data_IF_808226577847
#
_entry.id   IF_808226577847
#
_cell.length_a   1.000
_cell.length_b   1.000
_cell.length_c   1.000
_cell.angle_alpha   90.00
_cell.angle_beta   90.00
_cell.angle_gamma   90.00
#
_symmetry.space_group_name_H-M   'P 1'
#
loop_
_entity.id
_entity.type
_entity.pdbx_description
1 polymer ?
#
# COMPACT_ATOMS: atom_id res chain seq x y z
N UNK A 1 57.12 -26.47 -36.54
CA UNK A 1 57.63 -26.35 -35.70
C UNK A 1 57.58 -27.67 -34.95
N UNK A 2 58.24 -28.87 -34.48
CA UNK A 2 57.78 -29.69 -33.43
C UNK A 2 57.66 -29.20 -31.79
N UNK A 3 56.74 -28.49 -31.68
CA UNK A 3 57.20 -28.51 -30.09
C UNK A 3 57.08 -29.23 -28.90
N UNK A 4 58.08 -29.38 -27.97
CA UNK A 4 58.39 -30.29 -27.34
C UNK A 4 57.20 -30.52 -26.39
N UNK A 5 56.85 -31.88 -26.33
CA UNK A 5 55.60 -32.23 -25.13
C UNK A 5 55.57 -31.42 -23.84
N UNK A 6 56.89 -30.98 -23.41
CA UNK A 6 57.18 -30.42 -22.38
C UNK A 6 56.68 -29.10 -22.59
N UNK A 7 56.94 -28.27 -23.70
CA UNK A 7 56.89 -27.03 -24.27
C UNK A 7 55.05 -26.59 -23.77
N UNK A 8 54.71 -27.71 -24.72
CA UNK A 8 52.98 -27.61 -24.69
C UNK A 8 52.25 -27.42 -23.21
N UNK A 9 53.18 -28.64 -21.79
CA UNK A 9 52.57 -28.61 -20.88
C UNK A 9 52.65 -27.20 -20.23
N UNK A 10 53.62 -26.60 -20.63
CA UNK A 10 53.99 -25.48 -19.85
C UNK A 10 52.90 -24.24 -20.17
N UNK A 11 52.57 -24.00 -21.66
CA UNK A 11 51.67 -23.04 -22.34
C UNK A 11 49.98 -23.31 -22.05
N UNK A 12 49.62 -25.09 -21.14
CA UNK A 12 48.30 -25.07 -20.96
C UNK A 12 48.32 -24.32 -19.48
N UNK A 13 49.43 -25.06 -18.90
CA UNK A 13 49.24 -24.44 -17.70
C UNK A 13 49.22 -23.06 -17.45
N UNK A 14 50.04 -22.28 -17.95
CA UNK A 14 49.80 -20.69 -17.85
C UNK A 14 48.70 -20.12 -18.57
N UNK A 15 47.97 -20.86 -18.98
CA UNK A 15 46.59 -20.62 -20.11
C UNK A 15 45.57 -20.16 -18.95
N UNK A 16 45.42 -21.85 -18.14
CA UNK A 16 44.76 -22.30 -17.03
C UNK A 16 45.13 -20.96 -15.79
N UNK A 17 46.30 -20.65 -15.47
CA UNK A 17 46.57 -20.20 -14.42
C UNK A 17 45.94 -18.59 -14.45
N UNK A 18 46.02 -17.85 -15.87
CA UNK A 18 45.91 -16.51 -16.29
C UNK A 18 44.49 -16.76 -16.15
N UNK A 19 43.49 -17.36 -16.70
CA UNK A 19 42.21 -17.67 -16.57
C UNK A 19 41.69 -17.50 -15.56
N UNK A 20 42.09 -17.77 -14.30
CA UNK A 20 41.86 -17.48 -13.24
C UNK A 20 41.97 -16.53 -12.57
N UNK A 21 43.26 -15.71 -12.73
CA UNK A 21 43.85 -14.75 -12.27
C UNK A 21 42.93 -13.35 -13.03
N UNK A 22 42.11 -13.88 -14.37
CA UNK A 22 41.47 -13.15 -14.85
C UNK A 22 40.10 -12.66 -14.12
N UNK A 23 39.50 -13.93 -13.97
CA UNK A 23 38.27 -14.33 -12.98
C UNK A 23 38.27 -13.57 -11.55
N UNK A 24 39.68 -13.27 -10.82
CA UNK A 24 39.70 -12.96 -9.43
C UNK A 24 39.87 -11.64 -9.12
N UNK A 25 40.26 -10.47 -10.34
CA UNK A 25 40.81 -9.46 -10.34
C UNK A 25 39.74 -8.48 -11.41
N UNK A 26 38.77 -9.01 -11.80
CA UNK A 26 37.63 -8.74 -12.85
C UNK A 26 36.54 -8.45 -12.08
N UNK A 27 35.68 -7.53 -11.91
CA UNK A 27 34.16 -7.51 -10.94
C UNK A 27 33.42 -7.52 -13.07
N UNK A 28 33.39 -8.82 -13.35
CA UNK A 28 32.88 -9.04 -14.68
C UNK A 28 31.44 -8.95 -14.37
N UNK A 29 30.84 -8.66 -13.40
CA UNK A 29 29.42 -8.44 -13.00
C UNK A 29 29.51 -6.87 -12.45
N UNK A 30 29.33 -5.81 -12.99
CA UNK A 30 29.14 -4.60 -12.49
C UNK A 30 27.90 -4.86 -13.23
N UNK A 31 26.58 -5.09 -12.29
CA UNK A 31 25.31 -5.02 -12.28
C UNK A 31 25.11 -3.54 -12.36
N UNK A 32 24.67 -2.82 -13.46
CA UNK A 32 24.31 -1.23 -13.30
C UNK A 32 23.14 -1.87 -12.91
N UNK A 33 23.14 -0.90 -11.90
CA UNK A 33 22.06 -0.67 -10.94
C UNK A 33 21.42 0.45 -11.27
N UNK A 34 20.31 -0.48 -12.30
CA UNK A 34 19.08 0.56 -12.57
C UNK A 34 18.14 0.83 -11.23
N UNK A 35 18.45 2.00 -10.50
CA UNK A 35 17.35 2.68 -9.51
C UNK A 35 16.37 2.44 -10.24
N UNK A 36 15.34 2.04 -10.06
CA UNK A 36 13.95 2.40 -10.08
C UNK A 36 14.12 3.35 -9.90
N UNK A 37 13.46 4.68 -11.10
CA UNK A 37 13.03 6.03 -10.58
C UNK A 37 11.47 5.90 -9.76
N UNK A 38 11.33 6.64 -8.35
CA UNK A 38 10.53 6.37 -7.52
C UNK A 38 9.39 7.58 -8.19
N UNK A 39 8.01 6.54 -8.33
CA UNK A 39 7.27 7.57 -8.71
C UNK A 39 6.59 8.30 -7.95
N UNK A 40 6.51 9.72 -7.93
CA UNK A 40 5.98 10.06 -6.62
C UNK A 40 4.45 9.76 -6.88
N UNK A 41 3.94 9.05 -5.68
CA UNK A 41 2.92 8.82 -5.10
C UNK A 41 1.97 9.83 -5.24
N UNK A 42 1.36 10.33 -5.56
CA UNK A 42 0.28 11.19 -5.40
C UNK A 42 -0.84 10.73 -4.16
N UNK A 43 -0.48 11.48 -3.15
CA UNK A 43 -1.71 11.00 -2.34
C UNK A 43 -3.16 11.70 -2.21
N UNK A 44 -3.55 12.42 -3.39
CA UNK A 44 -4.57 13.37 -3.31
C UNK A 44 -5.57 13.04 -4.51
N UNK A 45 -6.54 12.53 -4.63
CA UNK A 45 -7.55 12.03 -5.21
C UNK A 45 -8.25 13.19 -6.47
N UNK A 46 -7.65 13.20 -7.55
CA UNK A 46 -8.05 14.01 -8.38
C UNK A 46 -9.84 14.67 -8.27
N UNK A 47 -9.94 15.71 -8.82
CA UNK A 47 -11.29 16.36 -8.38
C UNK A 47 -12.15 15.10 -9.56
N UNK A 48 -13.34 14.63 -8.91
CA UNK A 48 -14.25 13.88 -10.09
C UNK A 48 -14.96 14.52 -11.40
N UNK A 49 -14.43 15.81 -11.03
CA UNK A 49 -15.74 17.27 -12.12
C UNK A 49 -17.34 16.98 -11.89
N UNK A 50 -17.33 16.82 -10.95
CA UNK A 50 -19.10 16.57 -10.46
C UNK A 50 -19.23 16.65 -8.59
N UNK A 51 -20.10 17.31 -7.88
CA UNK A 51 -20.48 17.13 -6.30
C UNK A 51 -20.44 15.60 -5.85
N UNK A 52 -19.73 15.06 -5.28
CA UNK A 52 -19.89 13.88 -4.52
C UNK A 52 -20.11 14.07 -2.99
N UNK A 53 -21.13 13.09 -2.36
CA UNK A 53 -21.66 13.02 -1.25
C UNK A 53 -20.78 11.85 -0.76
N UNK A 54 -20.58 12.17 0.42
CA UNK A 54 -20.13 10.52 1.03
C UNK A 54 -20.88 10.63 2.22
N UNK A 55 -21.59 9.52 3.22
CA UNK A 55 -21.69 9.47 4.42
C UNK A 55 -20.84 8.17 4.80
N UNK A 56 -20.60 8.94 6.28
CA UNK A 56 -19.54 7.84 7.07
C UNK A 56 -20.63 7.41 8.36
N UNK A 57 -20.34 5.81 8.55
CA UNK A 57 -21.10 5.41 9.67
C UNK A 57 -20.06 5.06 10.67
N UNK A 58 -20.22 6.13 11.48
CA UNK A 58 -18.93 5.33 13.13
C UNK A 58 -19.28 5.22 14.48
N UNK A 59 -19.12 4.58 15.06
CA UNK A 59 -19.13 4.88 17.13
C UNK A 59 -18.07 5.86 17.24
N UNK A 60 -18.60 5.98 18.59
CA UNK A 60 -17.44 6.08 19.92
C UNK A 60 -16.98 4.81 20.16
N UNK A 61 -17.67 3.62 20.42
CA UNK A 61 -16.61 2.41 20.88
C UNK A 61 -16.08 1.36 19.59
N UNK A 62 -16.07 2.14 18.20
CA UNK A 62 -15.48 1.38 17.28
C UNK A 62 -13.98 1.68 17.09
N UNK A 63 -13.14 1.01 18.00
CA UNK A 63 -11.75 1.33 17.31
C UNK A 63 -11.27 1.50 15.96
N UNK A 64 -11.77 0.52 14.84
CA UNK A 64 -11.17 1.00 13.64
C UNK A 64 -11.85 2.28 12.72
N UNK A 65 -13.31 2.62 13.62
CA UNK A 65 -13.98 3.74 12.86
C UNK A 65 -13.97 4.65 13.17
N UNK A 66 -12.98 5.19 14.41
CA UNK A 66 -12.55 6.27 15.03
C UNK A 66 -10.96 6.95 14.38
N UNK A 67 -11.23 8.22 13.99
CA UNK A 67 -9.91 8.68 13.67
C UNK A 67 -9.87 10.19 14.49
N UNK A 68 -8.76 10.66 15.30
CA UNK A 68 -9.04 12.13 16.02
C UNK A 68 -9.84 13.29 15.47
N UNK A 69 -10.99 13.30 15.59
CA UNK A 69 -11.88 14.19 15.08
C UNK A 69 -13.41 13.52 14.48
N UNK A 70 -13.66 12.30 14.70
CA UNK A 70 -14.44 11.82 14.68
C UNK A 70 -15.23 11.28 13.17
N UNK A 71 -14.41 10.90 12.76
CA UNK A 71 -15.12 10.51 11.21
C UNK A 71 -13.65 9.61 10.63
N UNK A 72 -14.07 9.27 9.04
CA UNK A 72 -13.35 9.12 8.33
C UNK A 72 -11.73 9.85 7.70
N UNK A 73 -10.29 9.27 8.36
CA UNK A 73 -9.14 10.27 7.69
C UNK A 73 -9.19 10.74 6.39
N UNK A 74 -9.58 9.59 5.45
CA UNK A 74 -9.72 9.41 4.06
C UNK A 74 -10.96 10.27 3.75
N UNK A 75 -12.00 10.38 3.94
CA UNK A 75 -12.95 11.15 4.09
C UNK A 75 -13.18 12.66 4.17
N UNK A 76 -11.94 13.33 5.11
CA UNK A 76 -11.65 14.61 5.75
C UNK A 76 -10.50 14.70 4.76
N UNK A 77 -9.22 13.73 4.41
CA UNK A 77 -8.37 14.62 3.38
C UNK A 77 -8.98 14.50 1.84
N UNK A 78 -9.77 13.92 1.53
CA UNK A 78 -11.00 14.34 0.62
C UNK A 78 -11.18 15.56 0.66
N UNK A 79 -12.18 16.27 1.55
CA UNK A 79 -12.58 17.19 1.99
C UNK A 79 -11.45 18.51 1.68
N UNK A 80 -10.39 18.27 2.57
CA UNK A 80 -9.08 19.24 1.91
C UNK A 80 -8.75 19.19 0.67
N UNK A 81 -8.59 18.48 -0.17
CA UNK A 81 -8.19 17.80 -1.26
C UNK A 81 -9.24 18.65 -2.21
N UNK A 82 -10.21 18.29 -2.07
CA UNK A 82 -11.59 19.15 -3.11
C UNK A 82 -12.73 19.46 -2.32
N UNK A 83 -12.72 20.70 -1.91
CA UNK A 83 -13.37 21.47 -1.01
C UNK A 83 -14.63 21.57 -1.40
N UNK A 84 -14.52 22.28 -2.82
CA UNK A 84 -15.57 22.90 -3.76
C UNK A 84 -17.05 21.99 -4.08
N UNK A 85 -16.27 20.36 -4.18
CA UNK A 85 -17.03 19.20 -5.07
C UNK A 85 -17.40 17.90 -3.93
N UNK A 86 -16.40 17.93 -2.76
CA UNK A 86 -16.46 17.09 -1.82
C UNK A 86 -17.44 17.46 -0.76
N UNK A 87 -18.42 17.00 -0.18
CA UNK A 87 -19.30 17.02 0.72
C UNK A 87 -18.88 15.65 1.58
N UNK A 88 -19.03 15.71 2.91
CA UNK A 88 -19.05 14.76 4.18
C UNK A 88 -19.85 14.90 4.77
N UNK A 89 -20.87 13.77 5.84
CA UNK A 89 -21.47 14.28 6.77
C UNK A 89 -21.11 12.62 7.70
N UNK A 90 -20.10 12.72 9.19
CA UNK A 90 -20.55 11.44 9.82
C UNK A 90 -21.24 11.53 10.89
N UNK A 91 -21.99 10.52 10.32
CA UNK A 91 -23.24 9.42 11.85
C UNK A 91 -22.56 9.23 12.78
N UNK A 92 -21.91 9.46 14.15
CA UNK A 92 -21.45 8.69 15.25
C UNK A 92 -22.70 8.27 16.08
N UNK A 93 -22.95 6.89 16.51
CA UNK A 93 -23.47 6.44 17.31
C UNK A 93 -22.52 6.33 19.13
N UNK A 94 -23.51 6.12 19.73
CA UNK A 94 -22.80 5.80 20.91
C UNK A 94 -22.00 4.69 21.26
N UNK A 95 -22.36 3.43 20.28
CA UNK A 95 -22.13 2.07 20.31
C UNK A 95 -22.21 1.83 18.88
N UNK A 96 -21.36 0.42 18.36
CA UNK A 96 -21.29 0.03 17.23
C UNK A 96 -22.11 -1.36 16.89
N UNK A 97 -22.02 -1.80 18.34
CA UNK A 97 -23.10 -3.15 18.55
C UNK A 97 -24.32 -2.40 19.24
N UNK A 98 -25.05 -3.34 18.43
CA UNK A 98 -26.36 -3.11 19.05
C UNK A 98 -27.24 -4.56 19.77
N UNK A 99 -27.76 -4.60 20.95
CA UNK A 99 -28.18 -5.65 21.30
C UNK A 99 -29.58 -5.87 21.13
N UNK A 100 -30.23 -5.02 20.31
CA UNK A 100 -31.60 -4.95 19.81
C UNK A 100 -31.93 -4.47 18.76
N UNK A 101 -33.60 -4.28 18.31
CA UNK A 101 -34.04 -3.18 17.51
C UNK A 101 -33.98 -2.38 18.31
N UNK A 102 -33.89 -1.16 18.29
CA UNK A 102 -34.01 0.45 19.03
C UNK A 102 -33.31 0.20 20.12
N UNK A 103 -32.02 -0.54 20.49
CA UNK A 103 -30.82 -0.08 21.25
C UNK A 103 -29.94 0.89 20.41
N UNK A 104 -29.21 1.12 21.62
CA UNK A 104 -28.12 2.22 21.19
C UNK A 104 -26.94 1.41 20.09
N UNK A 105 -26.97 1.92 19.15
CA UNK A 105 -25.79 1.04 18.24
C UNK A 105 -25.81 1.49 16.75
N UNK A 106 -24.97 1.45 15.81
CA UNK A 106 -24.83 2.08 14.60
C UNK A 106 -26.16 1.90 13.45
N UNK A 107 -26.77 0.79 13.51
CA UNK A 107 -27.99 0.14 13.33
C UNK A 107 -29.34 1.05 13.93
N UNK A 108 -29.02 1.88 14.23
CA UNK A 108 -30.37 2.88 15.28
C UNK A 108 -30.44 3.97 14.09
N UNK A 109 -31.72 5.11 14.52
CA UNK A 109 -32.41 5.79 12.44
C UNK A 109 -31.78 6.87 13.21
N UNK A 110 -31.05 7.69 14.09
CA UNK A 110 -29.79 8.50 14.12
C UNK A 110 -28.66 8.26 12.97
N UNK A 111 -28.30 6.95 12.59
CA UNK A 111 -27.09 6.70 11.98
C UNK A 111 -27.09 6.09 10.77
N UNK A 112 -28.65 5.49 10.82
CA UNK A 112 -29.41 5.40 9.18
C UNK A 112 -30.15 4.15 9.34
N UNK A 113 -30.09 3.39 10.39
CA UNK A 113 -30.07 1.99 10.17
C UNK A 113 -29.67 0.85 8.78
N UNK A 114 -28.26 1.19 9.03
CA UNK A 114 -28.00 0.87 7.30
C UNK A 114 -27.11 -0.06 7.78
N UNK A 115 -27.26 -1.41 8.66
CA UNK A 115 -27.21 -2.08 9.17
C UNK A 115 -25.47 -2.71 8.68
N UNK A 116 -24.59 -1.86 8.81
CA UNK A 116 -23.00 -1.55 8.62
C UNK A 116 -22.40 -3.38 8.54
N UNK A 117 -22.58 -3.71 9.64
CA UNK A 117 -21.96 -5.31 9.55
C UNK A 117 -22.21 -6.06 8.40
N UNK A 118 -23.36 -6.07 7.17
CA UNK A 118 -24.05 -6.59 6.38
C UNK A 118 -22.92 -5.71 5.22
N UNK A 119 -22.30 -4.90 5.38
CA UNK A 119 -21.73 -3.83 4.56
C UNK A 119 -19.89 -3.98 4.43
N UNK A 120 -19.74 -4.68 5.50
CA UNK A 120 -18.04 -5.26 5.71
C UNK A 120 -18.34 -6.64 5.97
N UNK A 121 -18.37 -7.23 4.89
CA UNK A 121 -18.32 -8.92 4.39
C UNK A 121 -16.95 -9.14 4.83
N UNK A 122 -15.83 -8.36 4.35
CA UNK A 122 -14.46 -8.94 4.89
C UNK A 122 -14.38 -8.62 6.07
N UNK A 123 -14.66 -8.41 7.51
CA UNK A 123 -14.60 -8.44 8.51
C UNK A 123 -15.13 -9.91 10.07
N UNK A 124 -16.23 -10.22 8.67
CA UNK A 124 -16.47 -11.61 9.30
C UNK A 124 -15.81 -12.74 9.28
N UNK A 125 -14.80 -12.71 9.85
CA UNK A 125 -14.40 -14.16 9.75
C UNK A 125 -13.43 -13.74 11.27
#
# INVERSE_FOLDING_TARGET
MKMSARALSILIVAIFIGSILTSLTGDLNKKEQIELQDSEVVFEATSPGHNVFLQYISSDNCYYCYTSGGGSESAHNLKMSNPDEFVYITYSSASYYSPGAGAPGTNDARSGNVAPIFAMDHLGE
#
